data_IF_163561190157
#
_entry.id   IF_163561190157
#
_cell.length_a   1.000
_cell.length_b   1.000
_cell.length_c   1.000
_cell.angle_alpha   90.00
_cell.angle_beta   90.00
_cell.angle_gamma   90.00
#
_symmetry.space_group_name_H-M   'P 1'
#
loop_
_entity.id
_entity.type
_entity.pdbx_description
1 polymer ?
#
# COMPACT_ATOMS: atom_id res chain seq x y z
N UNK A 1 5.01 -24.01 -0.91
CA UNK A 1 6.57 -24.79 -1.85
C UNK A 1 7.36 -23.47 -1.20
N UNK A 2 8.79 -24.13 -1.30
CA UNK A 2 9.94 -23.30 -0.76
C UNK A 2 10.55 -22.64 -2.56
N UNK A 3 11.18 -21.95 -2.20
CA UNK A 3 11.17 -21.45 -3.83
C UNK A 3 12.99 -20.98 -3.58
N UNK A 4 13.66 -21.58 -4.80
CA UNK A 4 14.76 -20.59 -5.14
C UNK A 4 15.30 -19.04 -5.93
N UNK A 5 15.54 -17.76 -5.15
CA UNK A 5 15.47 -16.61 -6.10
C UNK A 5 16.96 -16.67 -6.07
N UNK A 6 16.92 -16.30 -7.55
CA UNK A 6 18.22 -15.44 -8.12
C UNK A 6 18.15 -13.99 -8.31
N UNK A 7 18.58 -13.00 -7.48
CA UNK A 7 18.97 -11.33 -7.90
C UNK A 7 20.17 -11.35 -8.57
N UNK A 8 19.73 -10.12 -9.75
CA UNK A 8 21.17 -9.66 -10.36
C UNK A 8 20.82 -8.20 -10.53
N UNK A 9 21.87 -7.60 -10.10
CA UNK A 9 21.61 -5.98 -10.91
C UNK A 9 22.07 -5.96 -11.87
N UNK A 10 21.31 -5.13 -13.14
CA UNK A 10 21.74 -4.15 -14.64
C UNK A 10 21.12 -3.46 -15.32
N UNK A 11 21.38 -2.54 -15.80
CA UNK A 11 21.16 -1.45 -16.43
C UNK A 11 19.87 -1.54 -17.11
N UNK A 12 18.87 -0.87 -17.50
CA UNK A 12 17.74 -0.75 -18.03
C UNK A 12 17.78 -1.34 -19.61
N UNK A 13 19.09 -0.93 -20.31
CA UNK A 13 18.65 -1.14 -21.90
C UNK A 13 19.18 -2.92 -21.66
N UNK A 14 19.53 -3.37 -20.63
CA UNK A 14 20.00 -4.69 -20.58
C UNK A 14 18.59 -5.62 -19.96
N UNK A 15 17.79 -4.88 -19.44
CA UNK A 15 16.08 -5.80 -18.85
C UNK A 15 15.89 -6.79 -19.46
N UNK A 16 15.21 -6.36 -21.00
CA UNK A 16 14.54 -6.89 -21.57
C UNK A 16 15.41 -8.39 -22.01
N UNK A 17 17.18 -8.66 -22.04
CA UNK A 17 17.21 -9.55 -22.68
C UNK A 17 17.78 -10.39 -21.24
N UNK A 18 18.38 -10.03 -20.54
CA UNK A 18 18.02 -10.54 -19.27
C UNK A 18 16.59 -11.57 -18.75
N UNK A 19 15.71 -10.34 -18.90
CA UNK A 19 14.44 -11.42 -18.46
C UNK A 19 13.69 -12.49 -19.42
N UNK A 20 14.46 -12.27 -20.87
CA UNK A 20 13.96 -13.04 -21.82
C UNK A 20 14.61 -14.76 -21.35
N UNK A 21 16.24 -14.42 -20.69
CA UNK A 21 16.82 -15.33 -20.51
C UNK A 21 16.27 -16.40 -19.34
N UNK A 22 15.65 -15.74 -18.50
CA UNK A 22 15.34 -16.06 -17.20
C UNK A 22 13.94 -16.95 -17.38
N UNK A 23 13.23 -16.20 -18.27
CA UNK A 23 12.24 -16.88 -18.53
C UNK A 23 12.35 -18.27 -19.36
N UNK A 24 13.34 -18.07 -20.49
CA UNK A 24 13.85 -19.13 -20.94
C UNK A 24 14.56 -20.55 -20.09
N UNK A 25 15.07 -19.74 -18.89
CA UNK A 25 15.50 -20.94 -17.87
C UNK A 25 14.48 -21.36 -17.22
N UNK A 26 13.17 -21.31 -17.08
CA UNK A 26 12.00 -21.29 -16.27
C UNK A 26 11.68 -20.73 -14.76
N UNK A 27 12.15 -20.03 -14.93
CA UNK A 27 11.19 -18.28 -13.78
C UNK A 27 9.93 -18.66 -13.75
N UNK A 28 9.48 -18.89 -12.31
CA UNK A 28 8.14 -18.72 -12.25
C UNK A 28 7.65 -17.42 -11.80
N UNK A 29 8.34 -16.51 -11.84
CA UNK A 29 8.06 -14.86 -11.64
C UNK A 29 9.25 -14.11 -11.95
N UNK A 30 9.59 -12.83 -12.09
CA UNK A 30 10.55 -11.86 -12.31
C UNK A 30 9.71 -10.66 -11.38
N UNK A 31 10.63 -9.87 -10.82
CA UNK A 31 10.05 -8.81 -10.19
C UNK A 31 11.31 -7.95 -10.46
N UNK A 32 11.14 -6.56 -10.96
CA UNK A 32 11.63 -5.65 -11.11
C UNK A 32 11.96 -4.70 -9.73
N UNK A 33 13.16 -4.28 -9.05
CA UNK A 33 13.25 -3.36 -8.16
C UNK A 33 13.96 -2.10 -8.64
N UNK A 34 13.91 -0.84 -7.56
CA UNK A 34 15.26 0.17 -7.98
C UNK A 34 16.42 -0.60 -7.05
N UNK A 35 17.18 -0.77 -8.07
CA UNK A 35 18.89 -0.97 -7.71
C UNK A 35 19.20 0.05 -6.52
N UNK A 36 18.58 1.43 -6.44
CA UNK A 36 19.21 2.62 -5.89
C UNK A 36 18.58 2.93 -4.84
N UNK A 37 17.24 1.89 -4.20
CA UNK A 37 16.56 1.98 -3.13
C UNK A 37 17.17 2.55 -1.85
N UNK A 38 16.61 3.36 -1.30
CA UNK A 38 16.89 4.03 -0.30
C UNK A 38 18.14 4.24 0.19
N UNK A 39 19.08 4.18 -1.17
CA UNK A 39 20.27 5.59 -1.26
C UNK A 39 20.14 6.39 -1.66
N UNK A 40 21.15 7.51 -1.37
CA UNK A 40 21.12 8.63 -1.74
C UNK A 40 20.65 9.19 -3.68
N UNK A 41 20.87 7.83 -4.54
CA UNK A 41 20.49 8.20 -5.87
C UNK A 41 19.13 7.27 -5.73
N UNK A 42 18.15 6.95 -5.13
CA UNK A 42 17.24 6.91 -5.42
C UNK A 42 16.16 7.41 -6.51
N UNK A 43 15.64 7.21 -7.47
CA UNK A 43 14.78 7.78 -8.33
C UNK A 43 13.17 7.39 -7.98
N UNK A 44 12.53 8.54 -7.41
CA UNK A 44 11.05 8.03 -7.48
C UNK A 44 10.39 8.41 -9.18
N UNK A 45 9.67 7.05 -9.36
CA UNK A 45 9.31 6.88 -10.22
C UNK A 45 7.58 7.15 -10.17
N UNK A 46 7.14 8.03 -10.22
CA UNK A 46 5.65 9.30 -10.42
C UNK A 46 4.85 8.12 -11.28
N UNK A 47 3.59 8.50 -11.00
CA UNK A 47 2.44 7.64 -12.08
C UNK A 47 2.73 7.66 -13.25
N UNK A 48 3.24 6.85 -13.97
CA UNK A 48 3.16 6.73 -15.83
C UNK A 48 2.34 7.29 -16.03
N UNK A 49 2.69 8.14 -17.32
CA UNK A 49 0.88 7.95 -18.54
C UNK A 49 0.95 7.24 -18.86
N UNK A 50 -0.68 6.77 -19.75
CA UNK A 50 -1.11 5.75 -20.45
C UNK A 50 0.02 5.06 -20.85
N UNK A 51 0.27 3.26 -20.88
CA UNK A 51 1.38 3.12 -21.99
C UNK A 51 2.67 3.08 -21.88
N UNK A 52 3.00 3.95 -20.48
CA UNK A 52 4.39 4.35 -20.09
C UNK A 52 5.06 3.28 -18.72
N UNK A 53 5.76 2.83 -19.09
CA UNK A 53 6.36 1.63 -18.09
C UNK A 53 7.73 1.89 -17.69
N UNK A 54 8.23 3.22 -17.04
CA UNK A 54 9.61 3.99 -17.08
C UNK A 54 9.90 2.66 -15.81
N UNK A 55 11.16 3.10 -16.05
CA UNK A 55 11.72 1.89 -15.72
C UNK A 55 13.51 2.69 -14.74
N UNK A 56 13.86 2.45 -13.30
CA UNK A 56 15.26 3.26 -12.87
C UNK A 56 16.06 2.53 -13.78
N UNK A 57 17.41 3.88 -14.10
CA UNK A 57 18.67 3.11 -14.56
C UNK A 57 19.24 2.28 -14.56
N UNK A 58 19.31 1.81 -12.92
CA UNK A 58 19.59 0.56 -12.53
C UNK A 58 18.09 -0.40 -12.35
N UNK A 59 18.50 -1.47 -12.15
CA UNK A 59 17.14 -2.50 -11.88
C UNK A 59 18.06 -3.62 -10.97
N UNK A 60 17.38 -4.31 -10.16
CA UNK A 60 17.31 -5.42 -9.56
C UNK A 60 16.58 -6.21 -10.50
N UNK A 61 16.88 -7.38 -10.72
CA UNK A 61 15.69 -8.33 -10.82
C UNK A 61 16.20 -9.71 -9.97
N UNK A 62 14.85 -9.77 -9.67
CA UNK A 62 14.95 -10.73 -8.74
C UNK A 62 13.65 -12.08 -9.50
N UNK A 63 14.37 -13.13 -9.31
CA UNK A 63 13.26 -14.63 -10.40
C UNK A 63 13.37 -15.76 -9.55
N UNK A 64 12.08 -15.68 -9.49
CA UNK A 64 11.91 -17.10 -8.49
C UNK A 64 12.02 -18.35 -9.23
N UNK A 65 12.45 -19.21 -8.84
CA UNK A 65 12.73 -20.97 -9.74
C UNK A 65 12.10 -21.81 -8.61
N UNK A 66 11.71 -22.84 -9.18
CA UNK A 66 12.12 -24.54 -8.62
C UNK A 66 12.34 -24.18 -7.19
N UNK A 67 12.52 -25.09 -5.89
CA UNK A 67 13.11 -25.10 -4.49
C UNK A 67 14.61 -26.14 -5.25
N UNK A 68 14.20 -27.09 -6.58
CA UNK A 68 15.26 -27.75 -7.11
C UNK A 68 15.98 -27.61 -7.96
N UNK A 69 15.83 -26.51 -8.54
CA UNK A 69 16.52 -25.86 -9.38
C UNK A 69 18.55 -25.97 -9.35
N UNK A 70 19.17 -26.10 -10.12
CA UNK A 70 20.21 -26.55 -10.25
C UNK A 70 20.93 -24.64 -10.17
N UNK A 71 21.33 -24.23 -8.94
CA UNK A 71 22.03 -23.06 -8.90
C UNK A 71 23.36 -22.77 -9.81
N UNK A 72 24.29 -24.12 -10.16
CA UNK A 72 25.37 -23.99 -10.95
C UNK A 72 24.85 -23.85 -12.32
N UNK A 73 24.02 -24.71 -12.56
CA UNK A 73 23.18 -25.12 -14.02
C UNK A 73 22.87 -23.69 -14.79
N UNK A 74 22.00 -22.88 -13.53
CA UNK A 74 21.72 -21.63 -13.54
C UNK A 74 22.60 -20.33 -14.00
N UNK A 75 23.83 -20.85 -13.24
CA UNK A 75 24.72 -19.70 -13.92
C UNK A 75 25.47 -19.64 -14.74
N UNK A 76 26.19 -20.92 -15.28
CA UNK A 76 26.52 -21.64 -15.98
C UNK A 76 25.79 -20.89 -17.72
N UNK A 77 24.67 -21.50 -17.86
CA UNK A 77 23.67 -21.36 -18.77
C UNK A 77 23.71 -19.45 -18.68
N UNK A 78 23.47 -18.80 -18.10
CA UNK A 78 23.10 -17.14 -18.24
C UNK A 78 24.54 -16.76 -18.60
N UNK A 79 25.59 -17.41 -17.93
CA UNK A 79 26.73 -16.82 -18.78
C UNK A 79 27.19 -17.04 -19.89
N UNK A 80 26.81 -18.39 -20.73
CA UNK A 80 26.27 -18.01 -21.35
C UNK A 80 25.78 -17.66 -22.32
N UNK A 81 24.45 -17.41 -22.18
CA UNK A 81 23.27 -16.31 -22.73
C UNK A 81 23.62 -15.17 -22.86
N UNK A 82 24.16 -14.66 -21.39
CA UNK A 82 24.23 -13.24 -21.59
C UNK A 82 26.24 -13.23 -20.67
N UNK A 83 27.32 -13.23 -22.09
CA UNK A 83 28.65 -13.65 -22.17
C UNK A 83 29.48 -11.99 -21.24
N UNK A 84 28.28 -10.63 -21.33
CA UNK A 84 28.73 -10.15 -19.98
C UNK A 84 28.65 -9.94 -18.76
N UNK A 85 27.75 -11.00 -18.03
CA UNK A 85 27.41 -10.99 -16.83
C UNK A 85 28.87 -12.27 -16.30
N UNK A 86 29.19 -11.26 -15.04
CA UNK A 86 30.34 -11.81 -14.28
C UNK A 86 29.79 -12.62 -13.37
N UNK A 87 29.99 -13.90 -13.16
CA UNK A 87 28.92 -14.76 -11.53
C UNK A 87 29.07 -14.48 -10.48
N UNK A 88 29.82 -13.22 -10.29
CA UNK A 88 29.71 -13.09 -8.73
C UNK A 88 28.73 -11.74 -8.73
N UNK A 89 27.95 -11.63 -10.14
CA UNK A 89 26.77 -10.14 -9.44
C UNK A 89 25.53 -11.23 -9.41
N UNK A 90 25.20 -12.94 -9.77
CA UNK A 90 24.50 -13.21 -9.24
C UNK A 90 24.35 -13.80 -7.66
N UNK A 91 23.30 -13.27 -7.22
CA UNK A 91 23.11 -13.94 -5.85
C UNK A 91 22.06 -15.03 -5.98
N UNK A 92 22.17 -15.84 -5.03
CA UNK A 92 20.97 -16.60 -4.87
C UNK A 92 20.51 -16.87 -3.45
N UNK A 93 19.58 -16.98 -3.10
CA UNK A 93 18.61 -17.31 -1.79
C UNK A 93 17.98 -18.01 -2.04
N UNK A 94 17.65 -19.57 -0.76
CA UNK A 94 16.46 -19.83 -0.68
C UNK A 94 15.42 -19.27 -0.03
N UNK A 95 14.69 -19.10 -0.60
CA UNK A 95 13.48 -18.78 0.34
C UNK A 95 12.38 -19.96 0.61
N UNK A 96 12.24 -19.49 1.77
CA UNK A 96 11.00 -20.85 2.84
C UNK A 96 9.82 -20.52 2.11
N UNK A 97 9.18 -21.63 2.33
CA UNK A 97 7.44 -21.82 2.28
C UNK A 97 6.96 -21.25 3.45
N UNK A 98 6.64 -20.40 3.40
CA UNK A 98 5.80 -19.26 4.36
C UNK A 98 4.46 -19.67 4.03
N UNK A 99 4.10 -19.44 5.03
CA UNK A 99 2.24 -19.14 4.72
C UNK A 99 2.82 -17.85 5.27
N UNK A 100 2.61 -16.76 3.95
CA UNK A 100 2.92 -15.56 3.85
C UNK A 100 1.81 -14.67 4.65
N UNK A 101 0.78 -14.79 4.54
CA UNK A 101 -0.26 -14.20 5.46
C UNK A 101 -0.15 -14.24 6.89
N UNK A 102 0.44 -15.45 7.66
CA UNK A 102 0.79 -15.53 8.84
C UNK A 102 2.08 -15.04 8.97
N UNK A 103 3.30 -14.80 8.52
CA UNK A 103 4.60 -14.42 8.16
C UNK A 103 4.09 -12.91 8.32
N UNK A 104 3.44 -12.08 7.69
CA UNK A 104 3.32 -10.70 7.30
C UNK A 104 2.74 -10.19 8.44
N UNK A 105 0.96 -10.79 8.64
CA UNK A 105 0.50 -10.91 10.51
C UNK A 105 1.30 -10.44 11.42
N UNK A 106 2.26 -11.36 11.27
CA UNK A 106 3.69 -11.41 13.09
C UNK A 106 4.21 -9.92 12.86
N UNK A 107 4.16 -9.20 11.30
CA UNK A 107 5.37 -8.38 11.05
C UNK A 107 4.33 -6.99 11.48
N UNK A 108 3.28 -7.11 11.64
CA UNK A 108 1.91 -5.95 11.90
C UNK A 108 2.60 -5.51 13.53
N UNK A 109 2.68 -4.70 13.94
CA UNK A 109 2.60 -4.37 14.89
C UNK A 109 1.64 -3.15 15.58
N UNK A 110 1.48 -2.91 16.51
CA UNK A 110 0.88 -1.59 17.12
C UNK A 110 1.15 -0.68 16.90
N UNK A 111 1.05 0.74 16.40
CA UNK A 111 1.18 1.97 15.60
C UNK A 111 0.61 2.85 16.67
N UNK A 112 1.27 3.85 16.96
CA UNK A 112 0.83 4.88 17.27
C UNK A 112 0.98 6.26 16.35
N UNK A 113 -0.32 6.96 16.08
CA UNK A 113 -0.33 8.27 15.57
C UNK A 113 -0.76 9.62 16.37
N UNK A 114 -0.12 10.20 16.12
CA UNK A 114 -0.35 11.51 16.65
C UNK A 114 -0.19 11.52 18.39
N UNK A 115 -0.88 11.67 19.30
CA UNK A 115 -1.36 11.40 20.68
C UNK A 115 -1.86 10.28 21.31
N UNK A 116 -3.52 10.64 20.36
CA UNK A 116 -4.43 9.13 21.43
C UNK A 116 -4.36 8.28 20.29
N UNK A 117 -4.27 8.26 18.54
CA UNK A 117 -4.52 7.21 17.65
C UNK A 117 -4.13 6.32 17.93
N UNK A 118 -4.31 5.53 17.84
CA UNK A 118 -3.64 3.91 17.65
C UNK A 118 -4.60 2.81 16.38
N UNK A 119 -3.81 2.21 15.94
CA UNK A 119 -3.69 1.54 15.17
C UNK A 119 -3.54 -0.07 15.18
N UNK A 120 -4.06 -1.06 15.61
CA UNK A 120 -3.70 -2.46 16.42
C UNK A 120 -4.07 -3.56 15.65
N UNK A 121 -3.62 -4.47 15.13
CA UNK A 121 -3.64 -5.58 14.31
C UNK A 121 -4.75 -6.98 15.39
N UNK A 122 -5.41 -7.13 14.82
CA UNK A 122 -6.42 -8.03 15.68
C UNK A 122 -6.33 -9.00 16.26
N UNK A 123 -5.00 -9.20 16.13
CA UNK A 123 -4.50 -10.80 17.43
C UNK A 123 -3.93 -10.46 17.82
N UNK A 124 -3.06 -9.07 18.86
CA UNK A 124 -2.73 -8.00 19.70
C UNK A 124 -3.88 -7.56 20.48
N UNK A 125 -4.04 -7.57 21.69
CA UNK A 125 -5.16 -6.51 22.68
C UNK A 125 -4.63 -5.70 22.57
N UNK A 126 -5.61 -4.58 22.67
CA UNK A 126 -4.92 -2.81 23.31
C UNK A 126 -5.08 -3.14 24.58
N UNK A 127 -4.15 -2.49 25.24
CA UNK A 127 -4.00 -2.14 26.87
C UNK A 127 -5.25 -1.43 27.31
N UNK A 128 -5.72 -1.97 28.59
CA UNK A 128 -7.28 -1.62 28.98
C UNK A 128 -7.06 -0.34 30.20
N UNK A 129 -7.74 0.55 29.88
CA UNK A 129 -7.47 2.06 30.65
C UNK A 129 -6.65 2.91 30.87
N UNK A 130 -6.39 3.10 29.41
CA UNK A 130 -6.05 4.26 28.91
C UNK A 130 -7.20 5.09 27.90
N UNK A 131 -6.63 6.51 27.69
CA UNK A 131 -7.24 7.87 26.71
C UNK A 131 -7.14 6.94 25.94
N UNK A 132 -6.37 6.13 25.19
CA UNK A 132 -6.28 5.79 23.81
C UNK A 132 -7.30 5.69 22.60
N UNK A 133 -7.69 6.17 21.60
CA UNK A 133 -8.50 5.61 20.85
C UNK A 133 -8.11 4.67 19.57
N UNK A 134 -8.38 3.59 20.06
CA UNK A 134 -7.85 1.95 19.02
C UNK A 134 -8.89 2.27 17.95
N UNK A 135 -8.23 2.22 16.84
CA UNK A 135 -8.77 1.27 14.92
C UNK A 135 -7.93 -0.25 15.74
N UNK A 136 -9.05 -0.99 15.14
CA UNK A 136 -8.56 -2.78 14.85
C UNK A 136 -8.37 -2.95 13.48
N UNK A 137 -7.27 -3.34 12.94
CA UNK A 137 -7.20 -3.34 11.09
C UNK A 137 -6.16 -4.40 10.94
N UNK A 138 -6.52 -5.30 10.56
CA UNK A 138 -5.19 -6.08 9.71
C UNK A 138 -4.82 -5.66 8.39
N UNK A 139 -3.56 -5.46 8.05
CA UNK A 139 -3.03 -5.39 7.00
C UNK A 139 -3.95 -6.53 6.25
N UNK A 140 -5.00 -5.63 4.95
CA UNK A 140 -5.78 -7.13 4.23
C UNK A 140 -5.27 -6.39 2.53
N UNK A 141 -5.91 -7.14 2.04
CA UNK A 141 -5.77 -6.98 0.31
C UNK A 141 -6.09 -5.86 -0.51
N UNK A 142 -6.41 -5.01 0.62
CA UNK A 142 -7.52 -3.31 0.31
C UNK A 142 -6.09 -2.77 0.67
N UNK A 143 -5.89 -1.69 0.54
CA UNK A 143 -4.50 -0.15 -0.28
C UNK A 143 -5.06 -0.06 1.83
N UNK A 144 -4.24 0.93 2.69
CA UNK A 144 -4.38 1.38 3.75
C UNK A 144 -4.61 0.94 4.96
N UNK A 145 -3.39 0.11 4.72
CA UNK A 145 -2.74 -0.64 6.22
C UNK A 145 -2.05 0.36 7.32
N UNK A 146 -1.99 1.64 7.20
CA UNK A 146 -1.52 2.93 7.62
C UNK A 146 0.01 2.53 7.52
N UNK A 147 0.83 1.97 7.06
CA UNK A 147 2.36 1.61 7.03
C UNK A 147 2.68 2.48 6.13
N UNK A 148 2.18 2.52 5.34
CA UNK A 148 2.43 3.86 4.03
C UNK A 148 2.38 5.10 5.07
N UNK A 149 3.92 6.06 4.88
CA UNK A 149 3.90 7.43 5.08
C UNK A 149 2.64 8.51 4.99
N UNK A 150 2.00 8.72 4.19
CA UNK A 150 1.00 9.24 3.69
C UNK A 150 -0.18 9.13 4.73
N UNK A 151 -0.40 8.17 4.89
CA UNK A 151 -1.23 7.36 5.58
C UNK A 151 -1.44 7.86 7.20
N UNK A 152 0.24 7.32 7.73
CA UNK A 152 0.01 7.67 8.16
C UNK A 152 0.14 9.26 8.97
N UNK A 153 0.72 10.07 8.12
CA UNK A 153 0.65 11.53 8.24
C UNK A 153 -1.27 11.96 8.42
N UNK A 154 -2.11 11.91 7.01
CA UNK A 154 -3.80 11.66 7.42
C UNK A 154 -3.85 10.81 8.67
N UNK A 155 -3.92 10.03 9.48
CA UNK A 155 -4.11 9.92 10.69
C UNK A 155 -3.58 10.51 11.94
N UNK A 156 -2.46 11.19 11.87
CA UNK A 156 -1.69 12.42 12.47
C UNK A 156 -1.92 13.55 12.43
N UNK A 157 -2.94 14.06 11.59
CA UNK A 157 -3.43 14.88 10.99
C UNK A 157 -4.74 15.10 12.20
N UNK A 158 -5.45 13.69 10.87
CA UNK A 158 -6.66 13.42 11.73
C UNK A 158 -6.98 13.56 13.35
N UNK A 159 -6.10 13.02 14.12
CA UNK A 159 -5.88 12.65 15.77
C UNK A 159 -5.91 14.23 16.34
N UNK A 160 -4.86 15.49 15.51
CA UNK A 160 -4.75 16.70 15.78
C UNK A 160 -6.30 17.73 15.44
N UNK A 161 -7.17 17.46 15.07
CA UNK A 161 -8.34 17.87 14.59
C UNK A 161 -9.05 17.57 15.72
N UNK A 162 -9.98 18.93 16.03
CA UNK A 162 -11.54 18.39 16.88
C UNK A 162 -12.67 17.84 15.94
N UNK A 163 -12.58 16.71 15.88
CA UNK A 163 -13.34 15.56 15.14
C UNK A 163 -15.00 15.72 15.69
N UNK A 164 -15.45 16.24 16.93
CA UNK A 164 -16.34 15.98 18.03
C UNK A 164 -17.55 16.10 17.13
N UNK A 165 -18.63 15.39 16.96
CA UNK A 165 -20.11 15.67 15.82
C UNK A 165 -19.87 16.57 14.70
N UNK A 166 -18.83 16.32 13.81
CA UNK A 166 -18.47 16.37 12.89
C UNK A 166 -18.49 15.53 11.71
N UNK A 167 -18.67 15.97 10.42
CA UNK A 167 -18.77 15.33 9.27
C UNK A 167 -17.79 15.01 8.39
N UNK A 168 -17.36 14.31 7.95
CA UNK A 168 -16.14 13.44 6.99
C UNK A 168 -16.36 12.83 5.92
N UNK A 169 -15.93 13.17 4.68
CA UNK A 169 -15.55 12.68 3.48
C UNK A 169 -13.91 11.73 3.62
N UNK A 170 -13.66 10.61 3.19
CA UNK A 170 -12.81 10.16 2.94
C UNK A 170 -12.69 10.01 1.61
N UNK A 171 -12.28 10.11 0.74
CA UNK A 171 -12.33 9.99 -0.53
C UNK A 171 -10.99 9.18 -1.21
N UNK A 172 -11.14 7.72 -1.48
CA UNK A 172 -10.55 6.76 -1.93
C UNK A 172 -10.02 5.97 -0.74
N UNK A 173 -11.31 5.52 -0.45
CA UNK A 173 -11.46 5.14 1.14
C UNK A 173 -10.51 4.27 1.12
N UNK A 174 -10.53 3.07 0.42
CA UNK A 174 -9.58 1.75 0.35
C UNK A 174 -10.19 0.84 1.55
N UNK A 175 -9.22 0.49 2.73
CA UNK A 175 -9.46 -0.53 3.76
C UNK A 175 -10.64 0.78 4.89
N UNK A 176 -10.87 1.60 4.68
CA UNK A 176 -11.96 2.53 5.40
C UNK A 176 -10.84 3.17 6.58
N UNK A 177 -9.96 2.58 6.84
CA UNK A 177 -8.88 3.37 7.94
C UNK A 177 -9.17 4.80 8.46
N UNK A 178 -8.76 5.59 7.21
CA UNK A 178 -9.07 7.26 8.08
C UNK A 178 -10.40 7.52 8.35
N UNK A 179 -11.61 7.32 7.72
CA UNK A 179 -13.02 7.31 7.80
C UNK A 179 -13.10 6.35 9.21
N UNK A 180 -12.52 5.25 9.52
CA UNK A 180 -13.02 4.59 10.85
C UNK A 180 -12.28 5.34 11.94
N UNK A 181 -10.83 5.74 11.88
CA UNK A 181 -10.10 6.37 12.77
C UNK A 181 -10.87 8.23 13.09
N UNK A 182 -11.59 8.77 11.95
CA UNK A 182 -12.35 9.71 12.32
C UNK A 182 -13.29 9.96 13.27
N UNK A 183 -14.03 8.54 13.23
CA UNK A 183 -15.02 8.15 13.77
C UNK A 183 -15.02 7.69 15.12
N UNK A 184 -13.99 7.29 14.96
CA UNK A 184 -13.25 6.42 16.56
C UNK A 184 -13.26 7.78 17.34
N UNK A 185 -12.29 8.84 16.56
CA UNK A 185 -11.87 10.00 17.31
C UNK A 185 -12.85 11.04 17.86
N UNK A 186 -14.58 10.90 17.32
CA UNK A 186 -15.46 11.57 17.80
C UNK A 186 -16.07 11.69 16.24
N UNK A 187 -16.11 12.05 15.39
CA UNK A 187 -17.09 12.64 14.02
C UNK A 187 -18.43 11.83 13.98
N UNK A 188 -19.37 12.60 13.86
CA UNK A 188 -20.77 11.94 13.76
C UNK A 188 -21.06 10.96 13.09
N UNK A 189 -20.46 10.89 11.61
CA UNK A 189 -21.18 10.39 10.50
C UNK A 189 -19.49 10.34 9.68
N UNK A 190 -19.53 9.65 8.87
CA UNK A 190 -18.30 9.63 7.85
C UNK A 190 -18.58 8.84 6.33
N UNK A 191 -18.51 9.80 5.25
CA UNK A 191 -18.52 8.99 3.70
C UNK A 191 -16.94 8.77 3.23
N UNK A 192 -17.08 6.90 2.66
CA UNK A 192 -16.14 6.35 2.58
C UNK A 192 -16.53 6.25 0.88
N UNK A 193 -15.63 6.90 -0.15
CA UNK A 193 -15.77 6.73 -1.54
C UNK A 193 -14.70 6.24 -2.05
N UNK A 194 -14.66 5.37 -3.01
CA UNK A 194 -13.92 4.78 -3.56
C UNK A 194 -14.65 3.92 -5.04
N UNK A 195 -13.22 3.89 -5.99
CA UNK A 195 -14.16 3.77 -7.55
C UNK A 195 -14.11 1.62 -7.37
N UNK A 196 -13.61 1.21 -6.30
CA UNK A 196 -13.49 -0.14 -6.31
C UNK A 196 -14.50 -0.86 -5.41
N UNK A 197 -15.40 -1.29 -5.83
CA UNK A 197 -16.54 -2.44 -4.75
C UNK A 197 -15.51 -3.42 -3.99
N UNK A 198 -14.30 -3.64 -4.14
CA UNK A 198 -13.88 -4.37 -2.63
C UNK A 198 -13.50 -3.78 -1.58
N UNK A 199 -12.91 -2.47 -1.92
CA UNK A 199 -12.29 -1.38 -0.82
C UNK A 199 -13.44 -1.08 -0.28
N UNK A 200 -14.76 -0.97 -0.61
CA UNK A 200 -15.74 -0.63 -0.25
C UNK A 200 -16.46 -1.78 0.81
N UNK A 201 -16.02 -2.78 0.14
CA UNK A 201 -16.56 -4.17 0.96
C UNK A 201 -15.68 -3.88 1.99
N UNK A 202 -14.18 -3.83 2.05
CA UNK A 202 -13.02 -4.23 2.96
C UNK A 202 -13.99 -2.89 3.84
N UNK A 203 -14.03 -1.94 3.49
CA UNK A 203 -14.36 -0.70 4.98
C UNK A 203 -15.49 -1.12 5.37
N UNK A 204 -16.47 -1.81 4.53
CA UNK A 204 -17.54 -2.16 5.76
C UNK A 204 -17.57 -2.83 6.51
N UNK A 205 -16.72 -4.49 6.57
CA UNK A 205 -16.67 -5.31 7.33
C UNK A 205 -15.72 -4.42 8.51
N UNK A 206 -13.97 -3.62 8.11
CA UNK A 206 -13.82 -3.32 8.99
C UNK A 206 -14.00 -2.02 10.01
N UNK A 207 -15.23 -1.32 9.24
CA UNK A 207 -16.46 -0.74 10.15
C UNK A 207 -16.98 -1.47 11.07
N UNK A 208 -17.68 -2.62 10.77
CA UNK A 208 -18.60 -3.22 11.45
C UNK A 208 -17.34 -4.17 12.92
N UNK A 209 -16.32 -4.51 12.17
CA UNK A 209 -15.79 -4.67 13.40
C UNK A 209 -15.28 -3.83 14.51
N UNK A 210 -15.02 -2.40 14.01
CA UNK A 210 -14.80 -1.43 15.17
C UNK A 210 -16.10 -0.64 15.72
N UNK A 211 -17.48 -1.45 15.29
CA UNK A 211 -18.19 -1.09 16.01
C UNK A 211 -18.69 0.87 15.42
N UNK A 212 -18.36 0.65 14.20
CA UNK A 212 -18.76 2.43 13.64
C UNK A 212 -19.73 2.22 12.58
N UNK A 213 -19.61 0.84 11.99
CA UNK A 213 -20.36 0.75 10.63
C UNK A 213 -21.87 1.49 10.52
N UNK A 214 -22.82 2.06 11.44
CA UNK A 214 -24.13 2.58 11.71
C UNK A 214 -23.70 3.97 11.56
N UNK A 215 -22.25 4.50 10.81
CA UNK A 215 -22.02 5.73 10.84
C UNK A 215 -21.29 5.67 9.77
N UNK A 216 -20.88 5.09 8.99
CA UNK A 216 -19.89 4.77 8.03
C UNK A 216 -21.17 4.91 6.79
N UNK A 217 -21.11 5.65 5.83
CA UNK A 217 -21.86 5.41 4.45
C UNK A 217 -20.93 5.38 3.34
N UNK A 218 -21.06 4.23 2.58
CA UNK A 218 -20.13 3.93 1.41
C UNK A 218 -20.70 4.16 -0.30
N UNK A 219 -20.12 4.57 -0.55
CA UNK A 219 -20.55 5.15 -2.13
C UNK A 219 -19.55 4.80 -3.13
N UNK A 220 -19.56 4.26 -4.51
CA UNK A 220 -19.00 4.74 -5.74
C UNK A 220 -18.94 5.81 -6.05
N UNK A 221 -17.71 6.72 -6.87
CA UNK A 221 -18.32 8.17 -6.94
C UNK A 221 -19.43 8.34 -7.89
N UNK A 222 -19.68 7.65 -8.45
CA UNK A 222 -21.00 7.92 -9.05
C UNK A 222 -22.27 7.83 -8.36
N UNK A 223 -22.45 7.08 -7.45
CA UNK A 223 -23.36 7.36 -6.51
C UNK A 223 -23.76 8.13 -5.76
N UNK A 224 -22.62 8.57 -4.93
CA UNK A 224 -22.25 10.25 -4.13
C UNK A 224 -22.88 11.28 -4.47
N UNK A 225 -24.27 11.42 -3.66
CA UNK A 225 -25.19 12.68 -3.65
C UNK A 225 -24.78 13.91 -3.44
N UNK A 226 -23.49 14.07 -3.79
CA UNK A 226 -22.35 15.58 -3.19
C UNK A 226 -22.39 15.99 -2.40
N UNK A 227 -23.21 15.36 -1.25
CA UNK A 227 -22.89 15.99 0.20
C UNK A 227 -21.59 16.70 0.79
N UNK A 228 -21.53 18.30 1.13
CA UNK A 228 -20.60 19.02 1.54
C UNK A 228 -20.60 18.32 3.36
N UNK A 229 -19.23 18.20 3.39
CA UNK A 229 -18.80 17.43 4.82
C UNK A 229 -17.99 18.79 5.75
N UNK A 230 -17.59 18.34 6.85
CA UNK A 230 -17.24 19.24 7.58
C UNK A 230 -15.78 19.31 7.61
N UNK A 231 -14.67 17.98 7.06
CA UNK A 231 -13.61 17.64 7.46
C UNK A 231 -13.61 16.65 5.75
N UNK A 232 -12.66 16.97 5.06
CA UNK A 232 -12.34 15.98 3.52
C UNK A 232 -10.78 15.48 3.63
N UNK A 233 -10.78 14.18 3.28
CA UNK A 233 -9.59 13.69 2.47
C UNK A 233 -9.10 12.64 1.79
N UNK A 234 -8.49 13.05 1.18
CA UNK A 234 -8.14 11.99 -0.04
C UNK A 234 -6.67 11.30 0.01
N UNK A 235 -6.60 10.43 0.45
CA UNK A 235 -5.15 9.61 0.14
C UNK A 235 -5.08 8.88 -0.75
N UNK A 236 -5.15 8.95 -2.12
CA UNK A 236 -5.31 8.68 -3.83
C UNK A 236 -3.50 9.14 -4.02
N UNK A 237 -3.42 8.53 -5.53
CA UNK A 237 -2.00 9.13 -5.97
C UNK A 237 -2.68 10.38 -6.66
N UNK A 238 -0.93 10.91 -6.98
CA UNK A 238 -1.06 12.20 -7.26
C UNK A 238 -1.87 12.63 -8.77
N UNK A 239 -1.65 11.73 -9.70
CA UNK A 239 -2.41 11.93 -10.76
C UNK A 239 -3.63 12.55 -10.96
N UNK A 240 -4.79 11.38 -10.42
CA UNK A 240 -5.87 12.21 -10.40
C UNK A 240 -6.65 12.86 -9.80
N UNK A 241 -5.46 13.63 -8.93
CA UNK A 241 -6.23 14.89 -8.38
C UNK A 241 -6.08 16.55 -8.79
N UNK A 242 -5.85 16.85 -9.76
CA UNK A 242 -5.99 17.74 -10.42
C UNK A 242 -7.20 18.16 -11.22
N UNK A 243 -7.68 16.56 -11.75
CA UNK A 243 -8.87 16.13 -12.42
C UNK A 243 -10.40 16.36 -11.50
N UNK A 244 -9.88 15.68 -10.12
CA UNK A 244 -10.60 15.58 -9.60
C UNK A 244 -10.41 16.94 -8.46
N UNK A 245 -9.77 17.68 -8.04
CA UNK A 245 -10.41 18.93 -7.40
C UNK A 245 -11.33 19.62 -7.69
N UNK A 246 -12.56 19.64 -8.93
CA UNK A 246 -13.65 20.70 -8.42
C UNK A 246 -14.10 19.47 -7.68
N UNK A 247 -14.70 18.10 -7.60
CA UNK A 247 -14.81 17.45 -7.30
C UNK A 247 -14.94 17.15 -5.73
N UNK A 248 -14.11 17.81 -5.27
CA UNK A 248 -13.24 17.91 -3.58
C UNK A 248 -13.67 18.69 -3.33
N UNK A 249 -13.59 20.22 -3.94
CA UNK A 249 -14.58 21.40 -3.49
C UNK A 249 -15.99 21.30 -3.33
N UNK A 250 -16.66 20.22 -4.45
CA UNK A 250 -17.78 20.20 -3.97
C UNK A 250 -18.68 19.95 -2.51
N UNK A 251 -17.55 18.42 -2.30
CA UNK A 251 -17.97 17.73 -1.53
C UNK A 251 -16.77 17.78 0.13
N UNK A 252 -16.66 19.46 0.25
CA UNK A 252 -15.91 20.17 1.46
C UNK A 252 -16.76 21.28 1.93
N UNK A 253 -17.24 21.42 2.71
CA UNK A 253 -18.02 22.91 3.50
C UNK A 253 -17.00 23.78 3.09
N UNK A 254 -17.32 25.25 3.21
CA UNK A 254 -16.48 26.47 2.73
C UNK A 254 -15.45 26.75 4.10
N UNK A 255 -14.61 26.44 4.37
CA UNK A 255 -13.18 26.54 5.04
C UNK A 255 -13.24 25.88 6.37
N UNK A 256 -13.72 24.04 5.23
CA UNK A 256 -13.63 22.90 5.94
C UNK A 256 -11.76 22.57 5.92
N UNK A 257 -11.63 22.05 7.09
CA UNK A 257 -10.13 21.65 7.27
C UNK A 257 -9.91 20.38 6.10
N UNK A 258 -9.00 20.51 4.83
CA UNK A 258 -8.75 19.83 3.86
C UNK A 258 -7.16 18.79 4.00
N UNK A 259 -7.20 17.68 3.54
CA UNK A 259 -5.74 17.03 3.23
C UNK A 259 -5.99 16.19 2.04
N UNK A 260 -5.08 16.35 1.35
CA UNK A 260 -5.02 15.35 0.22
C UNK A 260 -3.56 15.11 0.40
#
# INVERSE_FOLDING_TARGET
MPFLELSLIVRTEQQPRVEEALEDLGALSITLRDADAETADEQAIFEPGVGELPLWPTITLDALFDEHADRRGLAATLGDLLPWLEPDQLSFRDVADQDWERAWMDQFKPMAFGCRLWIYPWNVEPPTGDDSVVVRLDPGLAFGSGTHPTTALCLEWLDGLDLQGKTITDYGCGSGILAIAALKLGAAAAIGIDNDPQALTASADNAARNGVVDRLTLFLPEDHPGDATDVFVANILAGPLDALAPTFAAAAKPGAPFAI
#
